data_IF_977372395500
#
_entry.id   IF_977372395500
#
_cell.length_a   1.000
_cell.length_b   1.000
_cell.length_c   1.000
_cell.angle_alpha   90.00
_cell.angle_beta   90.00
_cell.angle_gamma   90.00
#
_symmetry.space_group_name_H-M   'P 1'
#
loop_
_entity.id
_entity.type
_entity.pdbx_description
1 polymer ?
#
# COMPACT_ATOMS: atom_id res chain seq x y z
N UNK A 1 -25.23 10.77 10.10
CA UNK A 1 -25.57 11.62 9.06
C UNK A 1 -25.98 11.57 7.82
N UNK A 2 -25.61 9.68 7.69
CA UNK A 2 -26.01 8.88 6.66
C UNK A 2 -26.04 9.49 5.42
N UNK A 3 -24.25 9.93 5.80
CA UNK A 3 -23.49 10.35 4.14
C UNK A 3 -22.49 9.65 3.80
N UNK A 4 -22.49 9.18 2.41
CA UNK A 4 -21.81 7.98 1.87
C UNK A 4 -20.58 9.18 1.58
N UNK A 5 -19.15 8.28 2.36
CA UNK A 5 -17.87 8.70 2.33
C UNK A 5 -17.26 7.78 1.96
N UNK A 6 -17.13 7.67 0.30
CA UNK A 6 -16.70 7.01 -0.68
C UNK A 6 -14.99 7.16 -0.90
N UNK A 7 -14.70 5.84 -0.97
CA UNK A 7 -12.84 5.63 -1.17
C UNK A 7 -11.88 6.44 -0.39
N UNK A 8 -12.10 6.08 0.99
CA UNK A 8 -11.54 7.33 1.92
C UNK A 8 -9.96 7.10 1.21
N UNK A 9 -8.74 7.57 1.75
CA UNK A 9 -7.45 7.54 1.66
C UNK A 9 -6.68 6.31 2.57
N UNK A 10 -7.43 5.66 2.52
CA UNK A 10 -6.76 4.56 3.68
C UNK A 10 -7.08 3.34 4.05
N UNK A 11 -6.07 2.12 3.92
CA UNK A 11 -6.23 0.80 4.10
C UNK A 11 -6.61 0.25 5.42
N UNK A 12 -7.11 1.33 6.35
CA UNK A 12 -7.30 0.71 8.05
C UNK A 12 -8.80 -0.01 7.95
N UNK A 13 -8.32 -0.97 8.32
CA UNK A 13 -9.37 -2.61 8.39
C UNK A 13 -10.78 -2.45 8.86
N UNK A 14 -10.32 -1.27 10.22
CA UNK A 14 -11.47 -0.73 10.49
C UNK A 14 -12.68 -0.01 9.65
N UNK A 15 -12.33 0.21 8.62
CA UNK A 15 -13.11 0.49 7.33
C UNK A 15 -13.87 -0.73 6.70
N UNK A 16 -13.42 -1.80 6.74
CA UNK A 16 -14.33 -2.95 6.30
C UNK A 16 -15.21 -3.73 6.50
N UNK A 17 -16.04 -2.70 7.78
CA UNK A 17 -16.75 -3.21 8.93
C UNK A 17 -18.37 -2.55 7.96
N UNK A 18 -19.13 -3.25 7.24
CA UNK A 18 -20.29 -2.40 6.93
C UNK A 18 -21.08 -2.29 8.49
N UNK A 19 -21.15 -3.22 8.91
CA UNK A 19 -22.15 -3.00 10.29
C UNK A 19 -21.72 -1.81 11.52
N UNK A 20 -20.77 -1.84 11.29
CA UNK A 20 -20.24 -0.55 12.34
C UNK A 20 -19.95 0.55 11.82
N UNK A 21 -19.58 0.60 10.51
CA UNK A 21 -19.53 1.78 9.51
C UNK A 21 -20.30 1.59 8.35
N UNK A 22 -21.30 1.46 7.97
CA UNK A 22 -22.11 1.61 6.47
C UNK A 22 -22.72 2.83 5.71
N UNK A 23 -21.35 3.27 6.39
CA UNK A 23 -21.58 4.82 5.27
C UNK A 23 -19.98 5.03 5.20
N UNK A 24 -19.22 4.27 5.18
CA UNK A 24 -17.64 4.86 4.56
C UNK A 24 -17.05 3.50 4.25
N UNK A 25 -16.30 3.69 2.83
CA UNK A 25 -15.72 2.63 2.54
C UNK A 25 -14.46 2.67 1.57
N UNK A 26 -13.46 2.05 2.27
CA UNK A 26 -12.18 2.58 1.61
C UNK A 26 -11.35 2.16 0.38
N UNK A 27 -10.62 2.24 -0.46
CA UNK A 27 -10.39 1.93 -1.81
C UNK A 27 -8.79 1.32 -1.68
N UNK A 28 -8.10 1.57 -0.86
CA UNK A 28 -6.36 0.89 -1.61
C UNK A 28 -6.90 -0.57 -0.81
N UNK A 29 -5.79 -1.73 -0.76
CA UNK A 29 -5.66 -2.44 0.14
C UNK A 29 -5.82 -2.21 1.76
N UNK A 30 -6.14 -3.11 2.38
CA UNK A 30 -6.25 -2.90 3.88
C UNK A 30 -4.57 -3.47 4.30
N UNK A 31 -4.42 -2.85 5.21
CA UNK A 31 -3.19 -3.06 5.54
C UNK A 31 -2.75 -4.06 6.11
N UNK A 32 -3.77 -4.89 7.09
CA UNK A 32 -3.81 -6.23 7.47
C UNK A 32 -2.93 -7.06 6.24
N UNK A 33 -4.19 -6.90 4.91
CA UNK A 33 -3.99 -7.67 4.06
C UNK A 33 -2.61 -7.83 3.30
N UNK A 34 -1.80 -6.54 3.27
CA UNK A 34 -0.69 -6.40 2.57
C UNK A 34 0.23 -6.95 3.75
N UNK A 35 0.15 -6.87 4.86
CA UNK A 35 1.09 -7.13 5.53
C UNK A 35 1.03 -8.51 6.14
N UNK A 36 -0.26 -9.47 5.88
CA UNK A 36 0.27 -10.72 5.33
C UNK A 36 0.81 -11.25 4.22
N UNK A 37 0.75 -10.42 3.17
CA UNK A 37 1.23 -10.58 1.68
C UNK A 37 2.75 -10.71 2.14
N UNK A 38 3.91 -9.90 2.80
CA UNK A 38 5.03 -9.75 3.33
C UNK A 38 5.24 -10.82 4.14
N UNK A 39 4.30 -10.81 5.21
CA UNK A 39 4.77 -12.44 6.26
C UNK A 39 4.32 -13.37 5.07
N UNK A 40 3.64 -14.08 4.39
CA UNK A 40 3.43 -15.08 3.29
C UNK A 40 4.81 -15.14 2.62
N UNK A 41 5.37 -14.23 2.46
CA UNK A 41 6.94 -13.63 1.27
C UNK A 41 7.85 -14.43 2.33
N UNK A 42 7.70 -14.28 3.33
CA UNK A 42 9.42 -13.96 4.48
C UNK A 42 8.93 -15.89 4.95
N UNK A 43 7.62 -16.53 5.19
CA UNK A 43 7.76 -17.70 5.35
C UNK A 43 8.09 -18.51 4.12
N UNK A 44 8.08 -18.11 3.16
CA UNK A 44 8.34 -18.93 1.69
C UNK A 44 10.06 -18.73 1.57
N UNK A 45 10.55 -17.48 1.71
CA UNK A 45 12.15 -17.10 0.98
C UNK A 45 12.60 -16.96 2.18
N UNK A 46 12.31 -16.81 3.34
CA UNK A 46 13.22 -16.44 4.47
C UNK A 46 12.81 -17.43 5.98
N UNK A 47 12.56 -18.43 6.19
CA UNK A 47 11.55 -18.67 7.29
C UNK A 47 12.18 -18.74 8.71
N UNK A 48 13.31 -18.51 8.77
CA UNK A 48 14.10 -18.28 10.02
C UNK A 48 14.85 -16.88 10.01
N UNK A 49 14.54 -15.94 9.32
CA UNK A 49 14.99 -14.58 9.40
C UNK A 49 14.54 -14.43 11.14
N UNK A 50 15.02 -13.39 11.29
CA UNK A 50 15.07 -12.43 11.85
C UNK A 50 14.49 -10.95 11.89
N UNK A 51 13.28 -10.55 12.39
CA UNK A 51 12.48 -9.56 12.03
C UNK A 51 12.35 -8.10 12.60
N UNK A 52 12.96 -7.13 12.70
CA UNK A 52 12.68 -5.94 13.22
C UNK A 52 11.06 -4.85 12.45
N UNK A 53 10.59 -4.69 12.98
CA UNK A 53 9.47 -4.26 12.64
C UNK A 53 9.25 -2.53 13.05
N UNK A 54 9.67 -1.76 11.98
CA UNK A 54 9.58 -0.05 12.36
C UNK A 54 8.14 0.49 11.72
N UNK A 55 7.42 0.91 12.85
CA UNK A 55 6.22 0.91 12.60
C UNK A 55 5.56 2.73 13.05
N UNK A 56 4.85 3.46 12.33
CA UNK A 56 3.55 4.71 12.92
C UNK A 56 2.74 4.16 14.40
N UNK A 57 3.07 4.91 15.33
CA UNK A 57 2.13 4.00 16.43
C UNK A 57 0.57 5.05 15.90
N UNK A 58 -0.12 4.56 15.48
CA UNK A 58 -1.99 4.87 15.26
C UNK A 58 -2.10 3.96 14.47
N UNK A 59 -3.23 3.98 13.89
CA UNK A 59 -4.06 2.82 12.97
C UNK A 59 -3.44 2.54 12.06
N UNK A 60 -2.66 3.23 11.26
CA UNK A 60 -1.70 3.19 9.96
C UNK A 60 -0.85 1.94 10.44
N UNK A 61 0.46 2.06 11.65
CA UNK A 61 1.06 0.96 11.61
C UNK A 61 0.87 -0.29 12.45
N UNK A 62 -0.31 -0.08 13.37
CA UNK A 62 -0.91 -1.03 13.88
C UNK A 62 -1.64 -2.23 13.20
N UNK A 63 -2.34 -1.74 12.37
CA UNK A 63 -2.96 -2.52 11.48
C UNK A 63 -1.27 -3.54 10.53
N UNK A 64 -0.66 -3.02 9.96
CA UNK A 64 0.13 -3.35 9.59
C UNK A 64 1.22 -4.60 10.87
N UNK A 65 1.30 -4.23 11.79
CA UNK A 65 1.88 -5.36 12.85
C UNK A 65 1.24 -5.88 13.28
N UNK A 66 -0.26 -5.97 13.33
CA UNK A 66 -1.31 -7.31 13.10
C UNK A 66 -1.70 -8.07 12.63
N UNK A 67 -0.89 -7.58 10.59
CA UNK A 67 -1.26 -8.38 9.93
C UNK A 67 -0.17 -9.06 9.95
N UNK A 68 1.26 -8.59 10.05
CA UNK A 68 2.34 -9.15 9.97
C UNK A 68 2.41 -10.45 11.21
N UNK A 69 1.79 -10.04 12.43
CA UNK A 69 2.04 -11.08 13.34
C UNK A 69 1.00 -12.33 12.93
N UNK A 70 -0.54 -12.10 12.52
CA UNK A 70 -1.70 -13.09 11.97
C UNK A 70 -1.05 -13.64 10.73
N UNK A 71 -0.33 -13.00 9.81
CA UNK A 71 0.74 -13.89 8.61
C UNK A 71 1.95 -14.47 8.99
N UNK A 72 2.29 -14.63 10.00
CA UNK A 72 3.54 -15.54 10.16
C UNK A 72 3.05 -16.62 11.61
N UNK A 73 2.12 -16.63 11.82
CA UNK A 73 1.42 -17.39 12.97
C UNK A 73 2.05 -17.92 13.86
N UNK A 74 2.18 -19.45 13.97
CA UNK A 74 3.03 -19.68 15.00
C UNK A 74 4.12 -19.33 14.98
N UNK A 75 4.99 -18.74 13.85
CA UNK A 75 6.37 -18.12 13.82
C UNK A 75 6.37 -16.79 14.47
N UNK A 76 5.82 -16.29 14.56
CA UNK A 76 5.58 -14.42 14.94
C UNK A 76 6.54 -14.34 15.79
N UNK A 77 6.21 -14.93 17.15
CA UNK A 77 7.10 -15.31 18.42
C UNK A 77 8.34 -15.47 18.65
N UNK A 78 8.94 -16.23 17.16
CA UNK A 78 10.38 -16.73 16.89
C UNK A 78 11.23 -16.00 16.24
N UNK A 79 10.25 -15.55 15.03
CA UNK A 79 10.88 -14.55 14.00
C UNK A 79 10.69 -12.92 14.59
N UNK A 80 9.45 -12.10 15.05
CA UNK A 80 9.88 -10.93 15.24
C UNK A 80 10.99 -10.90 16.83
N UNK A 81 11.47 -10.24 16.31
CA UNK A 81 12.90 -10.17 17.63
C UNK A 81 12.24 -8.63 18.04
N UNK A 82 11.78 -7.56 17.52
CA UNK A 82 12.14 -6.22 17.95
C UNK A 82 10.80 -5.42 17.23
N UNK A 83 9.79 -4.64 18.13
CA UNK A 83 8.85 -3.94 17.54
C UNK A 83 9.44 -2.64 18.26
N UNK A 84 9.40 -1.87 17.10
CA UNK A 84 9.85 0.07 17.42
C UNK A 84 9.04 0.80 16.51
N UNK A 85 8.02 1.64 17.84
CA UNK A 85 7.34 2.60 17.07
C UNK A 85 7.90 3.84 16.93
N UNK A 86 7.29 4.65 16.00
CA UNK A 86 7.52 6.31 16.11
C UNK A 86 6.25 7.04 16.05
N UNK A 87 6.30 8.15 16.21
CA UNK A 87 5.13 9.19 16.60
C UNK A 87 5.25 10.27 15.10
N UNK A 88 4.10 10.41 14.57
CA UNK A 88 3.98 11.48 13.06
C UNK A 88 4.94 12.59 13.42
N UNK A 89 4.59 13.28 14.65
CA UNK A 89 4.88 14.53 14.99
C UNK A 89 6.74 13.97 15.44
N UNK A 90 7.42 13.09 15.74
CA UNK A 90 8.93 13.29 14.89
C UNK A 90 9.35 13.63 14.40
N UNK A 91 10.81 14.98 14.34
CA UNK A 91 11.18 15.22 13.13
C UNK A 91 11.97 14.31 12.69
N UNK A 92 12.47 13.34 13.20
CA UNK A 92 13.21 12.25 12.35
C UNK A 92 13.17 10.58 13.31
N UNK A 93 13.47 9.94 12.17
CA UNK A 93 13.67 8.58 13.09
C UNK A 93 14.96 7.78 12.76
N UNK A 94 15.69 8.62 13.49
CA UNK A 94 16.73 8.16 13.58
C UNK A 94 17.68 7.54 14.49
N UNK A 95 17.40 7.56 15.56
CA UNK A 95 17.25 6.95 16.69
C UNK A 95 16.90 5.57 17.17
N UNK A 96 15.92 5.78 15.94
CA UNK A 96 14.68 3.98 16.09
C UNK A 96 15.14 3.15 15.43
N UNK A 97 16.10 3.95 14.12
CA UNK A 97 17.32 2.74 13.23
C UNK A 97 18.47 2.15 13.55
N UNK A 98 19.37 3.30 14.92
CA UNK A 98 20.27 3.28 15.42
C UNK A 98 20.14 1.97 16.47
N UNK A 99 18.89 1.79 16.68
CA UNK A 99 18.06 1.21 18.34
C UNK A 99 17.74 -0.27 17.79
N UNK A 100 17.51 -0.28 16.14
CA UNK A 100 16.86 -2.05 15.15
C UNK A 100 18.18 -2.26 14.59
N UNK A 101 19.07 -1.23 14.55
CA UNK A 101 20.19 -1.96 14.05
C UNK A 101 21.20 -2.73 14.53
N UNK A 102 20.93 -2.28 15.99
CA UNK A 102 21.85 -2.90 16.89
C UNK A 102 21.38 -4.18 17.54
N UNK A 103 19.89 -4.09 17.55
CA UNK A 103 19.07 -5.90 17.88
C UNK A 103 19.83 -6.62 16.33
N UNK A 104 20.72 -6.40 14.78
CA UNK A 104 21.05 -7.20 14.43
C UNK A 104 19.98 -7.92 13.36
N UNK A 105 18.97 -7.74 13.10
CA UNK A 105 18.19 -8.38 12.43
C UNK A 105 18.40 -8.14 10.71
N UNK A 106 17.68 -9.64 10.23
CA UNK A 106 17.63 -10.42 9.08
C UNK A 106 16.84 -8.94 8.06
N UNK A 107 15.62 -8.79 8.41
CA UNK A 107 14.57 -7.93 7.56
C UNK A 107 14.10 -7.05 8.27
N UNK A 108 14.20 -5.93 7.77
CA UNK A 108 13.17 -4.31 8.70
C UNK A 108 12.07 -4.61 7.90
N UNK A 109 10.90 -4.76 8.42
CA UNK A 109 9.68 -4.01 8.20
C UNK A 109 9.29 -2.82 8.06
N UNK A 110 9.08 -1.87 7.21
CA UNK A 110 8.89 -0.13 7.41
C UNK A 110 7.62 -0.38 7.03
N UNK A 111 6.51 0.19 8.46
CA UNK A 111 5.20 0.24 8.05
C UNK A 111 5.59 2.02 8.49
N UNK A 112 5.83 3.03 7.68
CA UNK A 112 6.03 4.18 7.86
C UNK A 112 5.41 5.19 6.07
N UNK A 113 4.70 6.30 6.76
CA UNK A 113 4.53 7.21 5.74
C UNK A 113 5.55 7.93 5.04
N UNK A 114 5.11 8.23 3.86
CA UNK A 114 6.66 8.82 3.10
C UNK A 114 8.12 9.35 3.36
N UNK A 115 7.43 10.38 3.99
CA UNK A 115 8.52 11.37 4.63
C UNK A 115 9.84 10.22 5.68
N UNK A 116 8.71 9.36 6.50
CA UNK A 116 9.75 8.30 7.82
C UNK A 116 10.36 7.13 6.73
N UNK A 117 9.68 6.93 5.80
CA UNK A 117 10.00 6.03 4.58
C UNK A 117 11.57 6.07 3.93
N UNK A 118 11.35 7.69 3.35
CA UNK A 118 12.77 7.75 2.65
C UNK A 118 13.89 7.89 4.03
N UNK A 119 13.37 8.73 4.87
CA UNK A 119 14.50 8.63 6.30
C UNK A 119 14.89 7.55 6.37
N UNK A 120 13.97 6.28 6.56
CA UNK A 120 14.62 4.83 7.30
C UNK A 120 15.65 3.92 5.84
N UNK A 121 15.34 4.41 4.32
CA UNK A 121 16.10 4.00 3.86
C UNK A 121 17.86 4.80 3.87
N UNK A 122 17.45 6.00 4.09
CA UNK A 122 18.82 7.02 4.09
C UNK A 122 19.85 6.45 5.55
N UNK A 123 18.71 6.62 6.49
CA UNK A 123 19.63 6.25 7.28
C UNK A 123 20.35 4.65 7.36
N UNK A 124 19.57 3.78 6.93
CA UNK A 124 19.97 2.50 7.12
C UNK A 124 21.19 2.11 6.11
N UNK A 125 21.18 2.58 4.79
CA UNK A 125 22.37 3.48 4.35
C UNK A 125 23.43 3.77 4.92
N UNK A 126 23.43 5.03 5.37
CA UNK A 126 24.34 5.82 6.20
C UNK A 126 25.19 5.24 7.39
N UNK A 127 24.45 3.96 8.09
CA UNK A 127 25.32 3.22 8.81
C UNK A 127 25.63 2.34 8.53
N UNK A 128 25.54 1.80 6.87
CA UNK A 128 26.55 0.51 6.25
C UNK A 128 25.33 -0.22 6.96
N UNK A 129 24.50 -0.38 6.89
CA UNK A 129 23.65 -1.62 7.66
C UNK A 129 22.61 -2.11 6.27
N UNK A 130 22.57 -3.55 5.85
CA UNK A 130 22.11 -3.59 4.77
C UNK A 130 21.52 -5.07 4.75
N UNK A 131 20.22 -4.67 5.66
CA UNK A 131 18.68 -5.90 6.06
C UNK A 131 18.38 -5.81 4.38
N UNK A 132 17.18 -7.10 4.81
CA UNK A 132 16.18 -7.10 3.65
C UNK A 132 15.42 -6.07 4.02
N UNK A 133 15.04 -5.02 3.19
CA UNK A 133 14.40 -4.38 3.35
C UNK A 133 12.70 -4.53 2.75
N UNK A 134 11.48 -4.23 3.48
CA UNK A 134 9.90 -4.38 3.20
C UNK A 134 9.12 -3.50 3.41
N UNK A 135 9.13 -2.72 2.55
CA UNK A 135 8.29 -1.23 2.95
C UNK A 135 6.53 -1.72 2.20
N UNK A 136 5.95 -0.93 3.38
CA UNK A 136 4.50 -0.51 2.55
C UNK A 136 4.24 0.06 1.25
N UNK A 137 3.44 -0.20 0.73
CA UNK A 137 2.77 0.38 -0.41
C UNK A 137 2.73 2.04 -0.65
N UNK A 138 1.91 2.33 0.86
CA UNK A 138 1.99 3.74 1.09
C UNK A 138 3.02 4.79 0.52
N UNK A 139 4.49 3.87 1.06
CA UNK A 139 5.48 4.52 0.94
C UNK A 139 6.48 4.02 -0.19
N UNK A 140 6.06 3.36 -1.35
CA UNK A 140 6.31 3.06 -2.65
C UNK A 140 6.74 3.96 -3.92
N UNK A 141 6.18 5.19 -3.61
CA UNK A 141 6.39 6.16 -4.47
C UNK A 141 7.89 6.78 -5.10
N UNK A 142 8.10 6.19 -6.62
CA UNK A 142 9.52 6.26 -6.65
C UNK A 142 9.93 8.30 -6.78
N UNK A 143 9.06 9.29 -6.55
CA UNK A 143 9.36 10.57 -6.71
C UNK A 143 9.63 10.90 -4.96
N UNK A 144 8.49 11.11 -4.26
CA UNK A 144 7.81 11.11 -3.39
C UNK A 144 9.11 10.11 -2.09
N UNK A 145 9.50 9.35 -2.77
CA UNK A 145 9.99 8.14 -1.23
C UNK A 145 11.38 7.90 -1.94
N UNK A 146 11.68 7.04 -2.67
CA UNK A 146 13.21 6.57 -3.63
C UNK A 146 13.63 7.57 -4.40
N UNK A 147 13.31 8.55 -4.93
CA UNK A 147 14.37 9.74 -5.01
C UNK A 147 14.88 10.69 -3.63
N UNK A 148 14.42 10.77 -2.73
CA UNK A 148 14.54 11.75 -1.76
C UNK A 148 15.73 10.53 -0.62
N UNK A 149 15.46 9.24 -1.02
CA UNK A 149 16.04 8.47 -0.23
C UNK A 149 17.79 8.22 -0.73
N UNK A 150 17.78 8.57 -2.29
CA UNK A 150 18.85 7.84 -2.81
C UNK A 150 18.03 6.87 -3.52
N UNK A 151 18.27 7.09 -5.06
CA UNK A 151 18.24 5.88 -5.27
C UNK A 151 19.14 4.63 -5.34
N UNK A 152 20.43 4.90 -5.06
CA UNK A 152 21.46 3.68 -4.87
C UNK A 152 21.14 3.42 -3.28
N UNK A 153 20.47 4.23 -1.99
CA UNK A 153 20.30 3.63 -1.18
C UNK A 153 19.09 2.50 -1.32
N UNK A 154 18.38 3.31 -2.44
CA UNK A 154 16.77 2.00 -2.31
C UNK A 154 16.76 1.17 -2.99
N UNK A 155 18.18 0.52 -3.70
CA UNK A 155 18.16 -0.39 -4.33
C UNK A 155 17.97 -2.14 -3.68
N UNK A 156 17.71 -2.74 -4.43
CA UNK A 156 16.73 -3.81 -3.20
C UNK A 156 16.05 -4.21 -2.18
N UNK A 157 15.14 -3.03 -1.97
CA UNK A 157 14.09 -2.51 -1.17
C UNK A 157 12.77 -3.21 -1.85
N UNK A 158 12.02 -3.52 -1.42
CA UNK A 158 11.01 -4.55 -1.34
C UNK A 158 9.72 -4.00 -0.91
N UNK A 159 8.36 -3.88 -1.98
CA UNK A 159 6.91 -3.80 -1.65
C UNK A 159 6.42 -4.43 -1.99
N UNK A 160 4.79 -4.12 -2.40
CA UNK A 160 3.87 -4.79 -3.39
C UNK A 160 3.12 -3.60 -3.67
N UNK A 161 2.71 -3.81 -4.90
CA UNK A 161 1.85 -3.25 -6.44
C UNK A 161 0.29 -3.60 -6.38
N UNK A 162 -0.34 -2.68 -6.18
CA UNK A 162 -1.68 -3.75 -6.94
C UNK A 162 -2.30 -2.30 -7.91
N UNK A 163 -1.00 -1.00 -8.24
CA UNK A 163 -1.55 -0.46 -9.43
C UNK A 163 0.17 0.05 -10.37
N UNK A 164 -0.49 0.16 -11.18
CA UNK A 164 1.09 0.32 -12.42
C UNK A 164 1.59 1.76 -11.74
N UNK A 165 2.83 1.46 -11.88
CA UNK A 165 3.87 2.30 -11.71
C UNK A 165 4.39 3.31 -13.05
N UNK A 166 3.85 4.66 -12.79
CA UNK A 166 3.89 5.75 -14.32
C UNK A 166 5.23 6.04 -14.42
N UNK A 167 7.04 5.12 -13.48
CA UNK A 167 7.89 5.47 -13.59
C UNK A 167 8.62 4.34 -14.85
N UNK A 168 7.58 3.12 -14.57
CA UNK A 168 7.93 1.88 -15.15
C UNK A 168 7.70 1.74 -16.33
N UNK A 169 8.72 1.85 -17.54
CA UNK A 169 8.81 2.18 -18.85
C UNK A 169 7.83 0.77 -19.42
N UNK A 170 7.32 -0.25 -18.95
CA UNK A 170 6.46 -1.19 -19.49
C UNK A 170 5.26 -0.99 -19.50
N UNK A 171 4.62 0.43 -18.97
CA UNK A 171 3.38 0.88 -18.61
C UNK A 171 3.15 1.92 -19.84
N UNK A 172 4.38 2.51 -20.66
CA UNK A 172 4.43 3.27 -21.91
C UNK A 172 3.23 3.71 -22.64
N UNK A 173 3.06 2.53 -23.49
CA UNK A 173 1.98 1.97 -24.49
C UNK A 173 1.00 0.83 -23.96
N UNK A 174 0.84 1.52 -22.33
CA UNK A 174 -0.49 1.05 -21.82
C UNK A 174 -1.44 1.90 -22.36
N UNK A 175 -2.85 1.35 -22.82
CA UNK A 175 -3.92 2.00 -23.23
C UNK A 175 -4.59 2.84 -21.97
N UNK A 176 -4.68 2.43 -20.78
CA UNK A 176 -5.07 3.05 -19.46
C UNK A 176 -4.15 4.08 -19.15
N UNK A 177 -2.55 3.83 -18.80
CA UNK A 177 -1.60 4.74 -18.68
C UNK A 177 -1.78 5.68 -19.44
N UNK A 178 -1.66 5.89 -21.08
CA UNK A 178 -2.30 6.82 -22.09
C UNK A 178 -2.72 7.53 -21.67
N UNK A 179 -4.22 7.35 -21.46
CA UNK A 179 -5.45 8.04 -20.90
C UNK A 179 -5.21 8.69 -19.76
N UNK A 180 -4.65 8.38 -18.85
CA UNK A 180 -3.81 8.91 -17.15
C UNK A 180 -3.51 9.92 -17.55
N UNK A 181 -2.07 9.43 -18.59
CA UNK A 181 -1.14 10.59 -18.98
C UNK A 181 -1.64 11.94 -19.67
N UNK A 182 -2.46 11.51 -21.19
CA UNK A 182 -3.10 12.66 -21.24
C UNK A 182 -4.32 13.32 -20.24
N UNK A 183 -4.82 12.95 -19.03
CA UNK A 183 -5.43 13.63 -18.11
C UNK A 183 -4.46 14.29 -17.80
N UNK A 184 -3.38 14.30 -17.33
CA UNK A 184 -2.34 14.99 -16.32
C UNK A 184 -2.07 15.88 -17.11
N UNK A 185 -1.30 15.97 -18.39
CA UNK A 185 -1.03 16.87 -19.51
C UNK A 185 -2.20 18.09 -19.36
N UNK A 186 -3.32 17.43 -19.39
CA UNK A 186 -4.50 18.45 -19.41
C UNK A 186 -4.79 19.07 -18.33
N UNK A 187 -4.98 18.83 -17.24
CA UNK A 187 -5.43 19.26 -16.33
C UNK A 187 -4.79 19.91 -14.69
N UNK A 188 -3.24 19.03 -15.19
CA UNK A 188 -2.06 19.13 -14.42
C UNK A 188 -1.18 19.52 -14.43
N UNK A 189 -0.61 20.36 -16.01
CA UNK A 189 0.45 20.11 -16.30
C UNK A 189 1.35 20.57 -15.30
N UNK A 190 3.10 20.33 -15.10
CA UNK A 190 3.91 20.04 -14.75
C UNK A 190 4.08 19.45 -13.18
N UNK A 191 2.59 18.40 -13.10
CA UNK A 191 2.80 17.81 -11.93
C UNK A 191 3.98 16.80 -12.23
N UNK A 192 4.60 16.10 -10.83
CA UNK A 192 5.86 15.09 -10.73
C UNK A 192 5.02 13.70 -11.00
N UNK A 193 4.99 13.24 -12.14
CA UNK A 193 4.31 11.84 -12.72
C UNK A 193 4.99 10.60 -12.25
N UNK A 194 6.29 10.89 -11.23
CA UNK A 194 6.58 9.75 -10.64
C UNK A 194 6.36 9.42 -9.06
N UNK A 195 5.29 10.76 -8.40
CA UNK A 195 4.55 10.36 -7.94
C UNK A 195 3.68 9.54 -7.84
N UNK A 196 3.18 8.61 -7.20
CA UNK A 196 2.37 7.38 -7.13
C UNK A 196 0.89 8.09 -6.56
N UNK A 197 0.98 8.85 -5.63
CA UNK A 197 -0.44 9.59 -5.74
C UNK A 197 -1.31 10.23 -7.12
N UNK A 198 -0.59 10.29 -8.11
CA UNK A 198 -1.75 11.10 -8.98
C UNK A 198 -2.21 9.59 -9.56
N UNK A 199 -0.96 8.38 -10.08
CA UNK A 199 -1.97 7.11 -10.33
C UNK A 199 -3.25 6.51 -9.31
N UNK A 200 -2.67 6.77 -8.24
CA UNK A 200 -4.26 6.30 -6.65
C UNK A 200 -5.18 7.34 -6.95
N UNK A 201 -5.01 8.68 -7.14
CA UNK A 201 -6.09 9.49 -7.17
C UNK A 201 -6.78 9.58 -8.79
N UNK A 202 -6.22 8.83 -9.54
CA UNK A 202 -6.88 8.82 -11.22
C UNK A 202 -8.11 7.62 -11.05
N UNK A 203 -7.31 6.52 -10.55
CA UNK A 203 -8.18 5.39 -10.22
C UNK A 203 -9.28 5.57 -9.15
N UNK A 204 -9.05 5.84 -8.36
CA UNK A 204 -10.56 6.68 -6.71
C UNK A 204 -11.58 7.01 -7.79
N UNK A 205 -10.54 8.32 -8.85
CA UNK A 205 -11.81 8.74 -9.28
C UNK A 205 -12.54 8.06 -10.57
N UNK A 206 -11.71 7.17 -11.47
CA UNK A 206 -12.33 6.29 -12.30
C UNK A 206 -13.38 5.11 -11.53
N UNK A 207 -13.18 5.13 -10.35
CA UNK A 207 -14.16 3.77 -9.63
C UNK A 207 -15.38 5.15 -9.00
N UNK A 208 -15.24 5.96 -8.65
CA UNK A 208 -16.57 6.81 -8.37
C UNK A 208 -17.37 7.38 -9.48
N UNK A 209 -16.39 7.21 -10.76
CA UNK A 209 -17.46 7.67 -11.98
C UNK A 209 -18.42 6.35 -12.26
N UNK A 210 -17.63 5.45 -12.02
CA UNK A 210 -18.49 3.97 -12.35
C UNK A 210 -19.32 3.77 -11.22
N UNK A 211 -19.28 4.06 -10.02
CA UNK A 211 -20.62 3.79 -9.08
C UNK A 211 -21.57 4.91 -9.00
N UNK A 212 -21.10 6.22 -10.03
CA UNK A 212 -22.66 6.94 -10.12
C UNK A 212 -23.03 6.59 -12.07
N UNK A 213 -22.49 5.85 -12.72
CA UNK A 213 -22.99 5.05 -13.93
C UNK A 213 -24.05 4.15 -13.38
N UNK A 214 -23.84 2.90 -12.61
CA UNK A 214 -24.48 2.35 -12.18
C UNK A 214 -25.34 3.09 -11.17
N UNK A 215 -25.75 3.99 -10.50
CA UNK A 215 -26.78 4.67 -9.77
C UNK A 215 -28.21 5.05 -10.76
N UNK A 216 -27.49 5.13 -12.16
CA UNK A 216 -28.04 5.98 -12.84
C UNK A 216 -29.26 7.08 -12.29
N UNK A 217 -30.83 7.55 -12.78
CA UNK A 217 -30.71 8.75 -12.21
C UNK A 217 -31.40 8.95 -10.57
N UNK A 218 -30.86 7.54 -9.87
CA UNK A 218 -31.19 7.37 -8.46
C UNK A 218 -29.96 8.11 -7.85
N UNK A 219 -29.51 9.48 -7.41
CA UNK A 219 -28.52 9.54 -7.14
C UNK A 219 -28.69 9.74 -5.54
N UNK A 220 -29.47 9.22 -4.73
CA UNK A 220 -29.97 8.82 -3.41
C UNK A 220 -29.01 8.57 -2.84
N UNK A 221 -28.68 8.84 -1.49
CA UNK A 221 -27.32 8.63 -0.70
C UNK A 221 -27.46 6.75 -0.09
N UNK A 222 -28.58 6.29 -0.10
CA UNK A 222 -29.40 4.91 -0.14
C UNK A 222 -28.34 4.46 -1.87
N UNK A 223 -28.75 4.37 -2.57
CA UNK A 223 -28.38 4.14 -4.02
C UNK A 223 -27.43 4.24 -4.47
N UNK A 224 -26.33 5.60 -3.43
CA UNK A 224 -24.68 5.66 -4.05
C UNK A 224 -24.41 4.56 -2.90
N UNK A 225 -24.23 4.32 -1.75
CA UNK A 225 -23.77 3.16 -0.58
C UNK A 225 -24.07 1.83 -1.56
N UNK A 226 -25.22 1.38 -2.12
CA UNK A 226 -25.82 -0.05 -2.59
C UNK A 226 -24.67 0.11 -3.63
N UNK A 227 -25.11 0.68 -4.63
CA UNK A 227 -23.73 0.65 -5.85
C UNK A 227 -22.64 0.57 -5.70
N UNK A 228 -21.76 1.38 -4.39
CA UNK A 228 -20.31 1.51 -3.92
C UNK A 228 -20.23 -0.13 -3.77
N UNK A 229 -21.12 -0.68 -2.59
CA UNK A 229 -21.49 -1.99 -2.35
C UNK A 229 -21.17 -3.30 -3.28
N UNK A 230 -21.57 -2.78 -4.48
CA UNK A 230 -21.61 -3.69 -5.46
C UNK A 230 -20.69 -4.03 -6.59
N UNK A 231 -20.01 -3.24 -6.54
CA UNK A 231 -18.37 -3.63 -7.84
C UNK A 231 -18.17 -5.11 -7.55
N UNK A 232 -18.11 -5.39 -8.99
CA UNK A 232 -17.62 -6.76 -9.94
C UNK A 232 -16.61 -6.72 -10.50
N UNK A 233 -15.63 -7.18 -10.86
CA UNK A 233 -14.32 -7.39 -11.83
C UNK A 233 -14.05 -6.11 -11.92
N UNK A 234 -14.23 -4.89 -11.25
CA UNK A 234 -14.16 -3.75 -12.07
C UNK A 234 -12.42 -3.31 -12.27
N UNK A 235 -11.73 -3.14 -13.27
CA UNK A 235 -10.72 -2.61 -13.57
C UNK A 235 -10.44 -1.32 -13.78
N UNK A 236 -10.27 -0.32 -12.71
CA UNK A 236 -9.59 1.24 -13.22
C UNK A 236 -8.71 1.10 -14.14
N UNK A 237 -8.08 1.84 -15.34
CA UNK A 237 -7.15 2.04 -15.98
C UNK A 237 -5.61 1.92 -15.46
N UNK A 238 -5.51 2.21 -14.01
CA UNK A 238 -4.59 2.50 -13.57
C UNK A 238 -3.92 1.27 -12.56
N UNK A 239 -4.83 0.45 -12.47
CA UNK A 239 -4.63 -0.79 -11.83
C UNK A 239 -3.68 -2.01 -12.17
N UNK A 240 -2.95 -2.62 -12.05
CA UNK A 240 -2.17 -3.87 -12.77
C UNK A 240 -3.42 -4.91 -13.10
N UNK A 241 -2.99 -4.76 -14.52
CA UNK A 241 -4.26 -5.69 -15.30
C UNK A 241 -5.08 -6.65 -14.35
N UNK A 242 -4.21 -7.81 -13.48
CA UNK A 242 -4.77 -8.95 -12.45
C UNK A 242 -5.65 -8.84 -11.43
N UNK A 243 -5.71 -7.42 -11.15
CA UNK A 243 -6.34 -6.44 -9.85
C UNK A 243 -7.15 -5.59 -9.89
N UNK A 244 -8.28 -6.38 -9.31
CA UNK A 244 -9.64 -6.20 -9.25
C UNK A 244 -10.36 -5.59 -8.21
N UNK A 245 -11.59 -4.63 -8.32
CA UNK A 245 -11.94 -4.02 -7.39
C UNK A 245 -13.63 -4.77 -7.16
N UNK A 246 -13.65 -5.87 -6.45
CA UNK A 246 -14.74 -6.49 -5.88
C UNK A 246 -15.32 -6.03 -4.24
N UNK A 247 -16.63 -5.37 -4.04
CA UNK A 247 -17.35 -4.86 -3.38
C UNK A 247 -18.93 -6.00 -2.79
N UNK A 248 -19.03 -5.88 -1.46
CA UNK A 248 -20.58 -6.45 -1.24
C UNK A 248 -21.05 -5.81 -0.28
N UNK A 249 -22.38 -6.12 -0.12
CA UNK A 249 -22.69 -5.92 1.11
C UNK A 249 -22.39 -6.16 2.56
N UNK A 250 -21.66 -7.13 2.73
CA UNK A 250 -20.28 -7.94 3.45
C UNK A 250 -19.11 -7.70 3.56
N UNK A 251 -18.57 -6.95 2.53
CA UNK A 251 -17.27 -7.03 2.37
C UNK A 251 -16.81 -5.01 1.65
N UNK A 252 -16.48 -4.49 2.54
CA UNK A 252 -15.76 -3.16 2.10
C UNK A 252 -14.47 -2.85 1.42
N UNK A 253 -13.65 -4.29 1.44
CA UNK A 253 -12.18 -3.75 1.06
C UNK A 253 -12.25 -4.48 -0.38
N UNK A 254 -12.01 -2.93 -1.25
CA UNK A 254 -12.09 -3.40 -2.79
C UNK A 254 -11.31 -3.80 -3.10
N UNK A 255 -9.86 -4.01 -2.89
CA UNK A 255 -8.39 -4.77 -3.75
C UNK A 255 -8.06 -5.63 -2.26
N UNK A 256 -7.77 -6.89 -2.52
CA UNK A 256 -7.33 -7.80 -1.97
C UNK A 256 -6.22 -8.38 -2.54
N UNK A 257 -5.58 -8.22 -3.71
CA UNK A 257 -4.69 -8.76 -4.53
C UNK A 257 -3.34 -7.45 -4.94
N UNK A 258 -2.50 -7.84 -4.66
CA UNK A 258 -1.12 -7.29 -4.55
C UNK A 258 -0.05 -8.38 -5.45
N UNK A 259 1.37 -7.69 -6.02
CA UNK A 259 2.31 -8.51 -6.55
C UNK A 259 3.18 -7.71 -6.14
N UNK A 260 4.27 -8.58 -5.23
CA UNK A 260 5.35 -8.30 -4.81
C UNK A 260 6.69 -7.46 -6.29
N UNK A 261 6.60 -6.49 -5.56
CA UNK A 261 7.88 -5.69 -6.65
C UNK A 261 9.12 -5.48 -5.79
N UNK A 262 10.17 -4.84 -6.54
CA UNK A 262 11.70 -4.31 -6.07
C UNK A 262 12.07 -3.39 -6.66
N UNK A 263 12.54 -2.30 -5.81
CA UNK A 263 13.58 -1.41 -6.61
C UNK A 263 14.39 -1.74 -7.08
N UNK A 264 14.77 -1.39 -8.46
CA UNK A 264 15.74 -1.78 -9.23
C UNK A 264 16.30 -0.17 -10.28
N UNK A 265 17.33 0.17 -10.27
CA UNK A 265 17.69 1.03 -11.07
C UNK A 265 16.80 2.51 -10.14
N UNK A 266 15.59 3.25 -10.92
CA UNK A 266 15.29 4.22 -10.90
C UNK A 266 13.57 4.22 -10.92
N UNK A 267 13.38 2.42 -10.87
CA UNK A 267 11.93 2.10 -11.10
C UNK A 267 11.61 0.75 -10.31
N UNK A 268 10.26 0.25 -10.18
CA UNK A 268 10.18 -0.93 -9.82
C UNK A 268 10.01 -2.00 -10.39
N UNK A 269 10.40 -3.40 -10.26
CA UNK A 269 10.61 -3.93 -11.24
C UNK A 269 9.01 -5.32 -10.07
N UNK A 270 8.02 -6.01 -11.36
CA UNK A 270 7.40 -6.41 -10.66
C UNK A 270 7.85 -8.00 -10.47
N UNK A 271 7.65 -8.66 -9.22
CA UNK A 271 8.00 -10.53 -9.67
C UNK A 271 7.53 -11.13 -8.86
N UNK A 272 7.02 -12.50 -8.98
CA UNK A 272 6.41 -13.47 -8.89
C UNK A 272 5.02 -13.23 -8.95
N UNK A 273 3.99 -14.24 -8.83
CA UNK A 273 2.48 -13.99 -8.74
C UNK A 273 1.75 -13.07 -8.49
N UNK A 274 0.46 -12.87 -8.42
CA UNK A 274 -0.08 -12.36 -7.31
C UNK A 274 -0.99 -12.76 -6.86
N UNK A 275 -0.80 -12.12 -5.08
CA UNK A 275 -0.81 -13.08 -3.74
C UNK A 275 -1.83 -12.12 -3.31
N UNK A 276 -3.18 -12.93 -2.65
CA UNK A 276 -4.00 -12.62 -1.76
C UNK A 276 -4.05 -12.09 -0.55
N UNK A 277 -4.26 -10.79 0.03
CA UNK A 277 -4.53 -11.15 1.67
C UNK A 277 -5.91 -10.50 2.05
N UNK A 278 -6.11 -12.05 2.88
CA UNK A 278 -7.45 -12.53 3.16
C UNK A 278 -7.54 -11.81 4.62
N UNK A 279 -8.02 -10.94 4.61
CA UNK A 279 -8.60 -10.25 5.98
C UNK A 279 -10.28 -10.35 5.77
N UNK A 280 -10.97 -11.20 6.80
CA UNK A 280 -12.26 -11.49 6.96
C UNK A 280 -12.91 -10.00 7.07
N UNK A 281 -14.19 -9.77 6.47
CA UNK A 281 -14.89 -9.04 7.60
C UNK A 281 -14.85 -8.64 8.82
N UNK A 282 -14.82 -7.56 9.60
CA UNK A 282 -14.85 -7.94 10.68
C UNK A 282 -16.36 -7.68 10.99
#
# INVERSE_FOLDING_TARGET
KKIPQLFVATGATKWNDPKGFPWTIGWQPSYQSEAQIYAKFLLKEKPDAKIAILYQNDDFGKDYLKGTKDGLGAKAGSMIIMEESYEISEPTIDSHIVKIKAANPDVLLIYATPKFGAQTIKKTAELGWKPLQIMTNVSASVGAVMQPAGFDNAQGVLSAAYAKDAADAQWKSDPGMTKWSEFIDKYMPGADRTDSALVYGYGVAQTLAKVLEMCGDDLSRANVMKQAASLKDFTPDTLLPSVKINTSASDFAPISQLQMQRFKGEKWELFGEIISGDVAAQ
#
